data_IF_141764332255
#
_entry.id   IF_141764332255
#
_cell.length_a   1.000
_cell.length_b   1.000
_cell.length_c   1.000
_cell.angle_alpha   90.00
_cell.angle_beta   90.00
_cell.angle_gamma   90.00
#
_symmetry.space_group_name_H-M   'P 1'
#
loop_
_entity.id
_entity.type
_entity.pdbx_description
1 polymer ?
#
# COMPACT_ATOMS: atom_id res chain seq x y z
N UNK A 1 26.67 -60.41 -18.88
CA UNK A 1 25.52 -59.74 -18.21
C UNK A 1 25.56 -58.35 -19.58
N UNK A 2 24.48 -58.00 -19.54
CA UNK A 2 24.41 -56.44 -19.75
C UNK A 2 24.33 -55.54 -18.90
N UNK A 3 25.44 -54.31 -19.49
CA UNK A 3 25.56 -53.32 -19.03
C UNK A 3 24.94 -52.39 -20.13
N UNK A 4 23.50 -51.75 -19.64
CA UNK A 4 22.80 -50.38 -19.57
C UNK A 4 22.02 -50.17 -18.73
N UNK A 5 22.27 -48.99 -17.58
CA UNK A 5 21.39 -47.45 -18.30
C UNK A 5 22.49 -46.74 -17.04
N UNK A 6 22.77 -45.81 -18.47
CA UNK A 6 23.00 -44.50 -17.78
C UNK A 6 22.01 -43.74 -18.08
N UNK A 7 21.00 -43.05 -16.91
CA UNK A 7 20.44 -42.17 -17.29
C UNK A 7 20.82 -41.33 -16.52
N UNK A 8 22.10 -39.99 -16.93
CA UNK A 8 21.65 -39.12 -16.30
C UNK A 8 20.75 -38.07 -16.49
N UNK A 9 19.89 -38.01 -16.03
CA UNK A 9 18.33 -37.68 -15.49
C UNK A 9 19.26 -36.36 -14.40
N UNK A 10 20.30 -35.28 -14.67
CA UNK A 10 20.06 -34.06 -14.12
C UNK A 10 19.13 -33.54 -14.30
N UNK A 11 17.80 -33.73 -13.34
CA UNK A 11 16.83 -33.13 -13.06
C UNK A 11 17.51 -31.72 -12.48
N UNK A 12 17.35 -30.97 -13.13
CA UNK A 12 18.38 -29.29 -12.14
C UNK A 12 16.92 -29.23 -10.81
N UNK A 13 16.92 -29.74 -9.82
CA UNK A 13 16.47 -29.63 -8.62
C UNK A 13 17.21 -27.99 -8.15
N UNK A 14 16.25 -26.58 -8.88
CA UNK A 14 16.26 -25.80 -8.52
C UNK A 14 15.72 -26.16 -6.94
N UNK A 15 16.03 -25.99 -5.97
CA UNK A 15 15.49 -25.67 -4.63
C UNK A 15 15.43 -24.64 -4.78
N UNK A 16 13.59 -24.21 -5.23
CA UNK A 16 12.79 -22.70 -4.88
C UNK A 16 13.59 -22.12 -4.08
N UNK A 17 13.91 -21.19 -4.31
CA UNK A 17 14.97 -20.40 -2.76
C UNK A 17 13.46 -19.76 -2.18
N UNK A 18 13.39 -19.97 -0.97
CA UNK A 18 12.70 -19.21 0.10
C UNK A 18 12.51 -17.87 0.28
N UNK A 19 11.93 -16.82 -0.22
CA UNK A 19 12.23 -15.52 -0.06
C UNK A 19 10.54 -14.73 0.10
N UNK A 20 10.58 -14.81 1.31
CA UNK A 20 9.05 -14.79 2.10
C UNK A 20 8.12 -13.16 1.79
N UNK A 21 9.27 -12.45 1.10
CA UNK A 21 8.72 -11.13 0.64
C UNK A 21 8.19 -11.12 -0.45
N UNK A 22 8.85 -12.30 -1.29
CA UNK A 22 7.86 -12.11 -2.62
C UNK A 22 6.70 -13.19 -2.66
N UNK A 23 5.37 -13.09 -2.74
CA UNK A 23 4.01 -13.58 -2.64
C UNK A 23 4.66 -15.30 -3.99
N UNK A 24 4.32 -16.31 -3.47
CA UNK A 24 4.30 -17.68 -3.45
C UNK A 24 3.68 -17.25 -5.71
N UNK A 25 2.40 -17.10 -4.95
CA UNK A 25 2.15 -17.06 -6.63
C UNK A 25 2.66 -16.53 -7.73
N UNK A 26 3.62 -15.43 -7.21
CA UNK A 26 4.57 -14.61 -8.21
C UNK A 26 6.05 -15.15 -8.41
N UNK A 27 6.64 -15.94 -7.41
CA UNK A 27 7.72 -16.72 -7.53
C UNK A 27 8.39 -17.24 -8.79
N UNK A 28 6.94 -17.36 -9.78
CA UNK A 28 7.38 -18.19 -10.93
C UNK A 28 7.64 -16.97 -12.04
N UNK A 29 7.57 -15.88 -11.84
CA UNK A 29 8.06 -14.50 -12.77
C UNK A 29 9.56 -14.39 -12.70
N UNK A 30 9.86 -15.22 -11.41
CA UNK A 30 11.07 -14.91 -10.74
C UNK A 30 12.64 -16.26 -10.94
N UNK A 31 11.82 -17.20 -11.87
CA UNK A 31 13.13 -18.37 -12.10
C UNK A 31 14.04 -17.59 -12.94
N UNK A 32 15.27 -18.28 -12.39
CA UNK A 32 16.53 -17.66 -13.30
C UNK A 32 17.42 -16.26 -11.88
N UNK A 33 16.53 -16.25 -11.23
CA UNK A 33 17.24 -15.04 -9.94
C UNK A 33 17.44 -15.36 -8.81
N UNK A 34 17.97 -16.73 -8.66
CA UNK A 34 17.82 -17.50 -7.29
C UNK A 34 18.83 -17.02 -6.30
N UNK A 35 20.22 -16.49 -6.97
CA UNK A 35 20.90 -15.62 -5.86
C UNK A 35 20.80 -14.44 -4.84
N UNK A 36 20.18 -13.81 -6.43
CA UNK A 36 19.10 -12.41 -5.98
C UNK A 36 17.93 -12.45 -4.85
N UNK A 37 17.35 -13.56 -5.21
CA UNK A 37 15.90 -13.59 -4.37
C UNK A 37 16.59 -14.02 -2.77
N UNK A 38 17.90 -14.93 -2.94
CA UNK A 38 18.70 -14.92 -2.05
C UNK A 38 18.99 -14.12 -1.14
N UNK A 39 19.28 -13.25 -1.05
CA UNK A 39 19.92 -11.26 -1.14
C UNK A 39 18.75 -10.77 -0.73
N UNK A 40 18.09 -10.98 -1.22
CA UNK A 40 16.56 -10.30 -1.12
C UNK A 40 15.94 -10.66 0.76
N UNK A 41 16.54 -12.03 0.66
CA UNK A 41 15.50 -12.64 1.65
C UNK A 41 16.48 -12.52 2.81
N UNK A 42 17.97 -12.26 2.49
CA UNK A 42 18.85 -11.85 3.85
C UNK A 42 18.76 -10.53 4.07
N UNK A 43 18.47 -9.68 3.09
CA UNK A 43 18.26 -7.89 3.12
C UNK A 43 16.88 -7.52 4.33
N UNK A 44 15.57 -8.65 3.74
CA UNK A 44 14.48 -8.52 4.24
C UNK A 44 14.80 -9.36 5.86
N UNK A 45 15.28 -10.02 6.52
CA UNK A 45 15.58 -10.28 7.34
C UNK A 45 16.59 -9.60 8.12
N UNK A 46 17.22 -8.66 7.49
CA UNK A 46 18.21 -7.51 8.60
C UNK A 46 16.95 -6.55 8.69
N UNK A 47 16.23 -5.98 7.60
CA UNK A 47 15.41 -5.14 8.01
C UNK A 47 14.70 -5.06 8.83
N UNK A 48 13.81 -6.62 9.10
CA UNK A 48 12.81 -7.09 9.64
C UNK A 48 13.50 -6.82 11.43
N UNK A 49 14.60 -7.42 11.47
CA UNK A 49 15.51 -7.69 12.71
C UNK A 49 15.46 -6.27 13.29
N UNK A 50 16.22 -5.10 12.46
CA UNK A 50 16.21 -3.58 12.70
C UNK A 50 15.05 -3.01 13.00
N UNK A 51 13.86 -3.57 12.19
CA UNK A 51 12.68 -2.84 12.51
C UNK A 51 11.82 -3.42 14.28
N UNK A 52 11.79 -4.76 14.53
CA UNK A 52 11.22 -5.21 15.83
C UNK A 52 11.97 -4.66 17.22
N UNK A 53 13.04 -3.69 17.15
CA UNK A 53 13.61 -2.94 18.24
C UNK A 53 12.77 -1.50 18.11
N UNK A 54 12.27 -1.05 16.97
CA UNK A 54 10.99 0.39 16.77
C UNK A 54 9.85 0.34 17.44
N UNK A 55 9.02 1.47 18.01
CA UNK A 55 8.01 1.59 18.07
C UNK A 55 7.20 1.06 16.96
N UNK A 56 6.05 0.35 17.21
CA UNK A 56 5.18 0.05 16.15
C UNK A 56 3.97 1.00 16.33
N UNK A 57 3.95 1.45 17.59
CA UNK A 57 2.70 2.24 18.07
C UNK A 57 3.38 3.91 18.00
N UNK A 58 3.12 4.33 16.22
CA UNK A 58 3.25 5.91 15.86
C UNK A 58 2.69 6.55 15.49
N UNK A 59 2.46 7.41 15.54
CA UNK A 59 1.17 8.59 15.57
C UNK A 59 1.15 9.29 14.29
N UNK A 60 1.89 9.15 13.29
CA UNK A 60 2.85 9.28 12.19
C UNK A 60 3.01 8.14 10.85
N UNK A 61 2.20 8.68 9.86
CA UNK A 61 2.56 7.90 8.97
C UNK A 61 3.40 8.52 8.22
N UNK A 62 4.11 9.41 8.42
CA UNK A 62 5.30 9.17 7.22
C UNK A 62 6.36 8.71 8.20
N UNK A 63 6.27 8.09 9.19
CA UNK A 63 7.23 7.37 10.16
C UNK A 63 7.27 6.00 9.19
N UNK A 64 5.65 5.64 9.11
CA UNK A 64 5.64 4.46 8.47
C UNK A 64 6.12 4.22 7.43
N UNK A 65 5.53 5.22 6.40
CA UNK A 65 6.30 4.99 5.26
C UNK A 65 7.69 5.10 4.89
N UNK A 66 8.11 5.78 5.69
CA UNK A 66 9.87 6.03 5.68
C UNK A 66 10.47 4.48 6.23
N UNK A 67 9.89 3.78 7.18
CA UNK A 67 10.52 2.31 7.53
C UNK A 67 10.04 1.57 6.09
N UNK A 68 8.74 1.43 5.82
CA UNK A 68 8.68 1.01 4.15
C UNK A 68 9.92 0.76 3.56
N UNK A 69 9.80 2.62 3.24
CA UNK A 69 10.70 2.97 1.84
C UNK A 69 12.03 2.51 2.63
N UNK A 70 13.06 2.40 4.05
CA UNK A 70 13.95 1.35 4.31
C UNK A 70 13.92 0.27 3.23
N UNK A 71 13.09 -0.14 3.34
CA UNK A 71 12.98 -1.85 2.90
C UNK A 71 13.00 -1.38 1.41
N UNK A 72 12.46 -0.93 0.90
CA UNK A 72 12.49 -1.00 -0.89
C UNK A 72 13.83 -0.43 -1.21
N UNK A 73 14.58 0.16 -0.26
CA UNK A 73 15.93 0.81 -0.82
C UNK A 73 16.71 -0.19 -0.33
N UNK A 74 16.74 -1.38 0.50
CA UNK A 74 17.55 -2.27 0.49
C UNK A 74 17.06 -3.56 -0.09
N UNK A 75 16.69 -4.16 -0.76
CA UNK A 75 15.81 -4.30 -1.57
C UNK A 75 16.27 -4.29 -3.77
N UNK A 76 16.48 -2.71 -3.55
CA UNK A 76 17.11 -2.36 -4.81
C UNK A 76 18.66 -2.56 -5.02
N UNK A 77 19.07 -2.57 -3.71
CA UNK A 77 20.28 -2.44 -3.31
C UNK A 77 20.92 -3.91 -3.71
N UNK A 78 19.99 -5.14 -2.79
CA UNK A 78 19.77 -6.52 -2.83
C UNK A 78 19.95 -6.50 -4.61
N UNK A 79 18.84 -6.21 -5.63
CA UNK A 79 19.10 -6.57 -6.56
C UNK A 79 20.10 -5.99 -7.66
N UNK A 80 21.66 -5.21 -7.17
CA UNK A 80 22.36 -4.96 -7.48
C UNK A 80 22.02 -3.90 -8.45
N UNK A 81 23.19 -4.63 -9.72
CA UNK A 81 22.97 -4.15 -11.49
C UNK A 81 21.65 -4.22 -12.36
N UNK A 82 21.21 -5.28 -11.38
CA UNK A 82 20.02 -5.74 -12.53
C UNK A 82 18.19 -4.80 -12.32
N UNK A 83 18.61 -3.66 -13.16
CA UNK A 83 17.72 -2.86 -12.58
C UNK A 83 15.91 -3.25 -13.00
N UNK A 84 15.92 -4.45 -14.19
CA UNK A 84 14.95 -4.59 -14.27
C UNK A 84 14.52 -5.54 -13.16
N UNK A 85 15.48 -6.39 -12.93
CA UNK A 85 14.62 -7.62 -11.58
C UNK A 85 14.30 -6.69 -10.45
N UNK A 86 14.81 -5.41 -10.18
CA UNK A 86 14.64 -4.52 -8.85
C UNK A 86 13.01 -3.84 -8.71
N UNK A 87 13.00 -3.22 -10.29
CA UNK A 87 12.00 -2.74 -10.71
C UNK A 87 10.74 -3.68 -10.40
N UNK A 88 10.93 -5.08 -11.18
CA UNK A 88 9.55 -5.91 -11.00
C UNK A 88 9.54 -6.48 -9.54
N UNK A 89 11.02 -7.00 -9.03
CA UNK A 89 9.97 -7.31 -7.45
C UNK A 89 9.42 -5.99 -6.66
N UNK A 90 9.79 -4.83 -6.90
CA UNK A 90 9.45 -3.64 -6.07
C UNK A 90 7.62 -3.31 -6.54
N UNK A 91 7.44 -3.96 -7.99
CA UNK A 91 6.06 -3.76 -8.54
C UNK A 91 5.24 -5.19 -7.71
N UNK A 92 5.98 -5.89 -7.73
CA UNK A 92 5.09 -7.54 -6.86
C UNK A 92 4.76 -7.17 -5.75
N UNK A 93 5.91 -6.79 -4.46
CA UNK A 93 5.91 -5.92 -3.25
C UNK A 93 4.75 -4.98 -3.56
N UNK A 94 4.81 -4.07 -4.29
CA UNK A 94 4.28 -3.00 -3.70
C UNK A 94 2.70 -2.81 -4.61
N UNK A 95 2.27 -3.67 -5.35
CA UNK A 95 0.74 -4.50 -5.76
C UNK A 95 0.23 -4.96 -4.62
N UNK A 96 0.99 -5.98 -3.76
CA UNK A 96 0.07 -6.57 -2.99
C UNK A 96 0.04 -6.06 -1.35
N UNK A 97 0.89 -4.92 -1.27
CA UNK A 97 0.42 -3.51 0.16
C UNK A 97 -0.29 -3.25 -0.47
N UNK A 98 -0.52 -2.56 -1.96
CA UNK A 98 -1.62 -1.76 -1.90
C UNK A 98 -2.54 -2.69 -2.18
N UNK A 99 -2.97 -4.05 -2.41
CA UNK A 99 -4.16 -4.76 -2.22
C UNK A 99 -4.88 -4.64 -1.25
N UNK A 100 -3.68 -4.84 -0.45
CA UNK A 100 -3.86 -5.62 1.31
C UNK A 100 -4.35 -3.87 2.12
N UNK A 101 -3.78 -2.96 1.83
CA UNK A 101 -3.93 -1.82 2.07
C UNK A 101 -5.82 -0.89 1.77
N UNK A 102 -6.16 -1.22 0.72
CA UNK A 102 -7.15 -1.47 0.10
C UNK A 102 -8.09 -2.40 0.63
N UNK A 103 -7.80 -3.58 0.70
CA UNK A 103 -8.63 -4.14 1.36
C UNK A 103 -9.11 -4.01 2.78
N UNK A 104 -8.17 -3.18 3.53
CA UNK A 104 -8.20 -2.71 4.92
C UNK A 104 -9.34 -1.81 4.79
N UNK A 105 -8.87 -0.89 4.30
CA UNK A 105 -10.07 0.29 3.94
C UNK A 105 -11.52 0.18 3.41
N UNK A 106 -11.53 -1.10 2.72
CA UNK A 106 -12.80 -1.63 2.40
C UNK A 106 -13.90 -2.29 3.57
N UNK A 107 -13.00 -2.64 4.79
CA UNK A 107 -13.37 -3.58 5.68
C UNK A 107 -13.59 -1.72 7.01
N UNK A 108 -14.02 -0.86 6.26
CA UNK A 108 -13.83 0.52 7.25
C UNK A 108 -15.57 0.59 7.15
N UNK A 109 -15.84 0.92 8.41
CA UNK A 109 -17.42 1.38 8.31
C UNK A 109 -17.45 2.63 7.49
N UNK A 110 -18.89 2.64 7.05
CA UNK A 110 -19.16 4.03 6.47
C UNK A 110 -21.04 4.23 6.88
N UNK A 111 -20.59 4.46 7.78
CA UNK A 111 -22.20 5.07 8.46
C UNK A 111 -23.04 6.12 8.61
N UNK A 112 -21.79 7.44 7.72
CA UNK A 112 -22.61 8.29 7.16
C UNK A 112 -21.96 9.30 5.95
N UNK A 113 -22.18 9.92 5.71
CA UNK A 113 -21.42 10.68 4.61
C UNK A 113 -19.55 11.30 4.94
N UNK A 114 -19.56 11.73 6.53
CA UNK A 114 -18.20 11.93 6.51
C UNK A 114 -17.44 10.81 6.56
N UNK A 115 -17.36 9.54 6.84
CA UNK A 115 -17.28 8.22 6.66
C UNK A 115 -17.00 7.69 5.53
N UNK A 116 -17.75 8.15 4.61
CA UNK A 116 -17.73 7.97 2.96
C UNK A 116 -16.79 8.11 2.57
N UNK A 117 -16.61 9.80 2.82
CA UNK A 117 -15.39 10.45 2.43
C UNK A 117 -13.97 9.82 2.57
N UNK A 118 -13.95 9.84 3.91
CA UNK A 118 -12.39 9.55 4.89
C UNK A 118 -12.32 8.14 3.73
N UNK A 119 -13.47 7.10 3.89
CA UNK A 119 -13.10 5.75 3.46
C UNK A 119 -12.67 6.25 1.83
N UNK A 120 -13.42 6.72 0.94
CA UNK A 120 -12.92 7.20 -0.82
C UNK A 120 -11.76 7.69 -0.52
N UNK A 121 -11.26 9.35 0.39
CA UNK A 121 -9.88 9.40 0.35
C UNK A 121 -9.21 8.70 0.44
N UNK A 122 -9.45 7.54 1.83
CA UNK A 122 -8.07 6.35 1.64
C UNK A 122 -7.83 5.69 0.91
N UNK A 123 -8.88 4.99 0.11
CA UNK A 123 -8.76 4.25 -0.79
C UNK A 123 -8.25 4.91 -2.09
N UNK A 124 -8.52 6.54 -2.73
CA UNK A 124 -7.39 6.81 -3.27
C UNK A 124 -6.44 6.86 -3.15
N UNK A 125 -6.09 7.05 -2.11
CA UNK A 125 -4.72 7.43 -1.62
C UNK A 125 -3.60 6.59 -1.23
N UNK A 126 -4.34 5.15 -1.15
CA UNK A 126 -3.06 3.89 -1.10
C UNK A 126 -3.21 3.73 -2.75
N UNK A 127 -4.46 3.75 -3.39
CA UNK A 127 -4.07 3.42 -4.82
C UNK A 127 -3.06 4.19 -5.49
N UNK A 128 -3.17 5.38 -5.32
CA UNK A 128 -2.08 6.16 -5.79
C UNK A 128 -0.60 6.05 -5.41
N UNK A 129 -0.43 5.67 -4.01
CA UNK A 129 0.84 6.02 -3.07
C UNK A 129 1.86 5.36 -3.92
N UNK A 130 2.77 5.36 -3.44
CA UNK A 130 4.25 4.91 -3.95
C UNK A 130 5.20 4.63 -2.95
N UNK A 131 5.31 3.55 -2.25
CA UNK A 131 5.87 2.87 -1.16
C UNK A 131 7.73 3.11 -1.62
N UNK A 132 8.27 3.45 -2.66
CA UNK A 132 9.42 3.75 -2.78
C UNK A 132 9.77 4.97 -3.13
N UNK A 133 8.91 6.03 -2.81
CA UNK A 133 9.47 6.99 -3.06
C UNK A 133 9.68 8.04 -1.45
N UNK A 134 9.74 8.91 -1.54
CA UNK A 134 9.63 10.06 -0.80
C UNK A 134 8.06 11.00 -0.94
N UNK A 135 7.30 10.72 0.53
CA UNK A 135 5.82 11.13 0.61
C UNK A 135 5.89 12.29 1.33
N UNK A 136 5.39 13.15 0.98
CA UNK A 136 4.37 14.27 2.56
C UNK A 136 3.18 13.72 2.34
N UNK A 137 2.66 13.22 3.45
CA UNK A 137 1.56 12.29 3.80
C UNK A 137 -0.04 13.21 3.86
N UNK A 138 0.59 13.95 4.37
CA UNK A 138 -0.40 15.36 4.13
C UNK A 138 -0.62 15.99 2.97
N UNK A 139 0.15 16.35 2.14
CA UNK A 139 -0.18 16.66 1.09
C UNK A 139 -0.82 15.95 -0.01
N UNK A 140 -0.65 14.33 0.49
CA UNK A 140 -0.96 13.58 -0.82
C UNK A 140 -2.38 12.92 -0.46
N UNK A 141 -2.73 13.29 1.02
CA UNK A 141 -4.13 12.87 0.83
C UNK A 141 -5.29 14.04 0.89
N UNK A 142 -4.46 15.29 1.01
CA UNK A 142 -5.10 16.34 0.37
C UNK A 142 -5.91 16.50 -0.86
N UNK A 143 -4.45 16.05 -1.90
CA UNK A 143 -4.92 15.74 -3.30
C UNK A 143 -5.66 14.45 -3.72
N UNK A 144 -6.24 13.92 -2.69
CA UNK A 144 -6.85 12.65 -3.05
C UNK A 144 -8.23 12.85 -2.27
N UNK A 145 -8.58 14.01 -1.18
CA UNK A 145 -9.27 14.43 -0.62
C UNK A 145 -11.16 13.89 -1.41
N UNK A 146 -12.10 13.58 -0.74
CA UNK A 146 -13.28 14.14 -1.13
C UNK A 146 -14.53 14.50 -0.36
N UNK A 147 -14.49 15.42 -1.16
CA UNK A 147 -15.62 16.23 -0.02
C UNK A 147 -16.90 15.40 0.38
N UNK A 148 -17.45 15.26 1.68
CA UNK A 148 -18.77 14.60 2.01
C UNK A 148 -19.46 15.14 1.50
N UNK A 149 -19.90 16.11 0.68
CA UNK A 149 -20.86 17.17 -0.05
C UNK A 149 -21.34 16.59 -1.38
N UNK A 150 -19.73 15.74 -2.30
CA UNK A 150 -19.88 15.31 -3.55
C UNK A 150 -20.54 13.66 -3.50
N UNK A 151 -20.77 13.39 -1.65
CA UNK A 151 -21.33 11.75 -1.24
C UNK A 151 -22.71 12.22 -1.45
N UNK A 152 -23.06 13.12 -0.96
CA UNK A 152 -24.37 13.39 -1.21
C UNK A 152 -25.08 13.46 -2.17
N UNK A 153 -24.84 14.20 -3.11
CA UNK A 153 -25.08 14.14 -4.33
C UNK A 153 -25.44 13.15 -5.70
N UNK A 154 -24.38 11.84 -5.10
CA UNK A 154 -24.92 10.78 -6.03
C UNK A 154 -26.09 10.07 -5.38
N UNK A 155 -27.17 9.97 -4.44
CA UNK A 155 -27.52 9.30 -4.25
C UNK A 155 -28.98 9.93 -4.26
N UNK A 156 -29.01 11.31 -5.02
CA UNK A 156 -30.54 11.57 -5.48
C UNK A 156 -31.18 11.00 -6.55
N UNK A 157 -32.35 10.84 -6.97
CA UNK A 157 -32.58 10.83 -8.11
C UNK A 157 -32.84 12.10 -8.68
N UNK A 158 -33.16 11.85 -10.29
CA UNK A 158 -33.01 13.18 -11.09
C UNK A 158 -34.19 14.22 -10.82
N UNK A 159 -34.36 15.35 -9.93
CA UNK A 159 -35.11 15.82 -9.80
C UNK A 159 -35.23 17.20 -10.17
N UNK A 160 -36.36 17.56 -10.99
CA UNK A 160 -36.58 18.67 -11.86
C UNK A 160 -35.93 19.95 -11.43
N UNK A 161 -35.59 20.35 -12.48
CA UNK A 161 -34.98 21.89 -12.53
C UNK A 161 -36.36 22.92 -12.16
N UNK A 162 -35.43 24.16 -11.05
CA UNK A 162 -36.21 25.28 -10.20
C UNK A 162 -34.97 25.69 -10.50
N UNK A 163 -35.70 27.38 -10.72
CA UNK A 163 -34.68 27.90 -11.02
C UNK A 163 -33.60 28.96 -10.54
N UNK A 164 -32.52 30.03 -10.86
CA UNK A 164 -32.20 30.68 -10.21
C UNK A 164 -32.28 31.89 -9.54
N UNK A 165 -32.08 31.59 -8.40
CA UNK A 165 -32.31 33.26 -7.78
C UNK A 165 -30.89 33.39 -6.85
N UNK A 166 -30.23 34.64 -7.57
CA UNK A 166 -28.74 34.63 -6.81
C UNK A 166 -28.99 35.38 -5.49
N UNK A 167 -28.09 34.31 -4.55
CA UNK A 167 -27.74 35.11 -3.66
C UNK A 167 -26.39 34.90 -3.40
N UNK A 168 -25.33 36.15 -3.58
CA UNK A 168 -24.45 36.56 -3.58
C UNK A 168 -23.65 36.49 -2.46
N UNK A 169 -24.57 36.63 -0.99
CA UNK A 169 -24.22 36.75 0.65
C UNK A 169 -23.43 35.06 1.32
N UNK A 170 -24.08 34.20 0.30
CA UNK A 170 -23.87 32.54 0.68
C UNK A 170 -23.00 31.85 0.65
N UNK A 171 -22.24 32.44 -0.40
CA UNK A 171 -21.30 31.50 -1.23
C UNK A 171 -20.10 31.60 -0.28
N UNK A 172 -19.71 32.67 0.64
CA UNK A 172 -18.57 32.62 1.09
C UNK A 172 -18.76 31.90 2.34
N UNK A 173 -19.88 31.81 3.30
CA UNK A 173 -19.97 31.07 4.61
C UNK A 173 -19.99 29.37 3.90
N UNK A 174 -20.66 29.26 2.65
CA UNK A 174 -20.40 27.81 2.35
C UNK A 174 -19.40 27.38 1.80
N UNK A 175 -18.37 28.02 1.20
CA UNK A 175 -17.01 27.88 0.51
C UNK A 175 -16.33 27.40 2.44
N UNK A 176 -16.46 28.47 3.21
CA UNK A 176 -15.61 28.19 4.62
C UNK A 176 -16.03 26.82 5.28
N UNK A 177 -17.36 26.38 5.65
CA UNK A 177 -17.73 25.16 6.09
C UNK A 177 -17.47 24.14 5.03
N UNK A 178 -16.92 23.88 3.73
CA UNK A 178 -16.88 23.21 2.86
C UNK A 178 -15.21 23.10 3.11
N UNK A 179 -14.25 24.00 3.09
CA UNK A 179 -13.11 23.93 3.59
C UNK A 179 -12.67 23.23 5.10
N UNK A 180 -13.58 23.55 5.71
CA UNK A 180 -13.53 23.34 7.35
C UNK A 180 -14.19 21.92 7.00
N UNK A 181 -14.99 21.35 6.33
CA UNK A 181 -15.08 19.85 6.43
C UNK A 181 -14.33 19.14 5.49
N UNK A 182 -13.83 19.57 4.60
CA UNK A 182 -12.69 19.04 3.83
C UNK A 182 -10.95 18.73 4.91
N UNK A 183 -10.53 19.89 5.68
CA UNK A 183 -9.95 19.80 6.66
C UNK A 183 -10.18 18.94 7.29
N UNK A 184 -10.87 18.54 8.21
CA UNK A 184 -11.86 17.33 8.87
C UNK A 184 -11.68 15.94 8.28
N UNK A 185 -12.22 16.06 7.00
CA UNK A 185 -11.65 14.67 6.32
C UNK A 185 -9.94 14.27 6.68
N UNK A 186 -9.50 15.30 5.75
CA UNK A 186 -7.77 15.31 5.96
C UNK A 186 -7.42 14.92 6.87
N UNK A 187 -7.75 15.06 8.47
CA UNK A 187 -7.34 14.82 9.70
C UNK A 187 -7.68 13.36 10.13
N UNK A 188 -9.12 13.40 9.81
CA UNK A 188 -9.35 11.52 10.22
C UNK A 188 -8.47 10.53 8.78
N UNK A 189 -8.35 11.03 8.25
CA UNK A 189 -7.78 10.01 7.01
C UNK A 189 -6.35 9.74 7.48
N UNK A 190 -5.75 10.97 7.91
CA UNK A 190 -4.18 10.76 8.58
C UNK A 190 -4.86 10.00 9.24
N UNK A 191 -5.29 10.29 10.51
CA UNK A 191 -5.14 9.17 11.98
C UNK A 191 -5.47 7.71 11.24
N UNK A 192 -6.48 7.33 10.59
CA UNK A 192 -6.75 5.95 9.66
C UNK A 192 -6.04 5.35 9.11
N UNK A 193 -5.08 6.25 8.47
CA UNK A 193 -4.13 5.69 7.64
C UNK A 193 -2.89 5.29 8.32
N UNK A 194 -2.71 6.38 9.81
CA UNK A 194 -1.41 5.46 10.85
C UNK A 194 -2.12 3.54 11.02
N UNK A 195 -3.66 3.69 11.50
CA UNK A 195 -3.96 2.27 11.85
C UNK A 195 -3.80 1.51 10.71
N UNK A 196 -3.99 1.66 9.09
CA UNK A 196 -3.57 0.28 8.29
C UNK A 196 -2.31 0.27 8.35
N UNK A 197 -1.93 1.59 7.99
CA UNK A 197 -0.12 1.37 8.17
C UNK A 197 0.47 0.41 8.98
N UNK A 198 0.25 0.49 10.26
CA UNK A 198 0.49 0.07 11.55
C UNK A 198 0.33 -1.63 11.02
N UNK A 199 -1.03 -2.35 10.86
CA UNK A 199 -1.00 -3.45 10.30
C UNK A 199 -0.29 -3.73 9.09
N UNK A 200 -0.13 -3.21 8.11
CA UNK A 200 0.60 -3.99 7.12
C UNK A 200 2.45 -3.62 7.59
N UNK A 201 2.33 -2.79 8.53
CA UNK A 201 3.92 -2.58 9.15
C UNK A 201 4.04 -3.82 9.80
N UNK A 202 2.85 -4.24 10.81
CA UNK A 202 3.37 -5.66 11.68
C UNK A 202 2.99 -7.18 10.60
N UNK A 203 2.42 -7.14 9.88
CA UNK A 203 2.46 -8.26 8.67
C UNK A 203 3.90 -8.13 8.06
N UNK A 204 4.28 -7.04 7.34
CA UNK A 204 5.75 -6.75 7.04
C UNK A 204 7.04 -7.47 8.22
N UNK A 205 6.83 -7.42 9.19
CA UNK A 205 7.40 -8.02 10.62
C UNK A 205 7.46 -9.13 10.52
N UNK A 206 6.12 -9.89 10.14
CA UNK A 206 5.91 -11.43 10.34
C UNK A 206 7.44 -11.91 9.06
N UNK A 207 7.25 -13.71 9.85
CA UNK A 207 8.06 -14.59 8.72
C UNK A 207 7.30 -14.74 7.73
N UNK A 208 5.79 -14.74 7.56
CA UNK A 208 5.12 -14.65 6.21
C UNK A 208 4.13 -13.17 6.66
N UNK A 209 4.57 -12.38 5.59
CA UNK A 209 4.15 -11.14 5.15
C UNK A 209 2.87 -11.00 4.74
N UNK A 210 2.48 -12.00 3.37
CA UNK A 210 1.31 -12.61 3.11
C UNK A 210 -0.07 -13.13 3.65
N UNK A 211 0.46 -14.09 4.56
CA UNK A 211 -0.46 -14.96 5.39
C UNK A 211 -1.25 -15.33 4.39
N UNK A 212 -0.88 -16.83 3.98
CA UNK A 212 -1.96 -17.81 3.94
C UNK A 212 -2.66 -18.23 4.70
N UNK A 213 -3.64 -17.71 5.49
CA UNK A 213 -4.56 -18.50 5.80
C UNK A 213 -5.55 -18.11 6.06
#
# INVERSE_FOLDING_TARGET
MPVTVMVSDSSHNSTLVWCPLIPLDDLSELVGHENELEKINEVYDDWRSSMRGRPTVVDDVGIFLDRIRMLWISVGIACGAERALAEKVQAIIGSHLRKAAITLVSRMPAKNFNQAAVKQTLANFFQQLRFGHDVFPLEEIQKTAVSPHQMKKSSDPPSRRKTKATSKRSKNLENIEKDLADDGVVNVALDESVKILSVLFDHLLSPDPWGVE
#
